data_IF_627850806343
#
_entry.id   IF_627850806343
#
_cell.length_a   1.000
_cell.length_b   1.000
_cell.length_c   1.000
_cell.angle_alpha   90.00
_cell.angle_beta   90.00
_cell.angle_gamma   90.00
#
_symmetry.space_group_name_H-M   'P 1'
#
loop_
_entity.id
_entity.type
_entity.pdbx_description
1 polymer ?
#
# COMPACT_ATOMS: atom_id res chain seq x y z
N UNK A 1 -32.19 18.26 -31.72
CA UNK A 1 -32.28 17.05 -30.86
C UNK A 1 -33.66 16.44 -30.43
N UNK A 2 -34.67 17.40 -30.08
CA UNK A 2 -35.89 17.28 -29.28
C UNK A 2 -36.66 16.38 -30.27
N UNK A 3 -36.35 16.91 -31.80
CA UNK A 3 -37.30 15.81 -32.33
C UNK A 3 -37.16 14.67 -32.69
N UNK A 4 -35.73 14.01 -32.28
CA UNK A 4 -35.35 12.81 -33.06
C UNK A 4 -35.97 11.63 -31.86
N UNK A 5 -35.07 12.37 -30.42
CA UNK A 5 -36.51 11.73 -28.97
C UNK A 5 -37.83 11.29 -29.16
N UNK A 6 -38.30 12.45 -30.07
CA UNK A 6 -40.19 12.11 -29.79
C UNK A 6 -40.67 11.14 -30.77
N UNK A 7 -39.10 11.19 -32.08
CA UNK A 7 -39.51 9.65 -33.26
C UNK A 7 -39.20 8.26 -32.26
N UNK A 8 -38.56 8.50 -31.92
CA UNK A 8 -38.23 6.65 -30.84
C UNK A 8 -39.19 7.02 -29.76
N UNK A 9 -39.91 7.77 -28.82
CA UNK A 9 -40.86 7.44 -28.10
C UNK A 9 -42.50 6.83 -28.96
N UNK A 10 -42.15 7.19 -30.00
CA UNK A 10 -43.40 6.97 -30.74
C UNK A 10 -43.33 5.99 -31.31
N UNK A 11 -42.26 5.38 -31.67
CA UNK A 11 -41.79 3.76 -32.11
C UNK A 11 -41.65 2.91 -31.29
N UNK A 12 -41.29 2.95 -30.42
CA UNK A 12 -41.45 2.23 -29.07
C UNK A 12 -42.44 1.06 -28.86
N UNK A 13 -43.57 1.88 -29.22
CA UNK A 13 -44.45 0.26 -28.51
C UNK A 13 -44.49 -0.32 -30.00
N UNK A 14 -44.18 0.03 -31.34
CA UNK A 14 -44.34 -0.91 -32.28
C UNK A 14 -43.32 -1.87 -31.89
N UNK A 15 -42.06 -1.69 -31.46
CA UNK A 15 -40.38 -2.28 -31.44
C UNK A 15 -41.23 -3.52 -29.98
N UNK A 16 -41.77 -2.45 -28.87
CA UNK A 16 -42.07 -3.70 -28.08
C UNK A 16 -43.47 -4.59 -28.24
N UNK A 17 -44.27 -4.51 -28.85
CA UNK A 17 -45.00 -5.39 -29.52
C UNK A 17 -44.93 -6.18 -30.46
N UNK A 18 -43.80 -6.28 -31.65
CA UNK A 18 -43.43 -6.98 -32.45
C UNK A 18 -42.50 -8.04 -31.73
N UNK A 19 -41.68 -7.42 -30.28
CA UNK A 19 -40.79 -8.48 -29.30
C UNK A 19 -41.42 -9.09 -29.09
N UNK A 20 -42.69 -9.07 -28.15
CA UNK A 20 -43.88 -9.81 -27.76
C UNK A 20 -44.14 -10.95 -28.78
N UNK A 21 -44.65 -10.43 -29.73
CA UNK A 21 -44.90 -11.53 -31.16
C UNK A 21 -43.93 -12.74 -31.38
N UNK A 22 -42.49 -12.44 -31.32
CA UNK A 22 -41.80 -13.19 -31.32
C UNK A 22 -40.64 -13.78 -30.13
N UNK A 23 -41.17 -13.57 -29.54
CA UNK A 23 -40.95 -13.59 -27.42
C UNK A 23 -40.07 -14.61 -27.12
N UNK A 24 -40.64 -16.00 -28.11
CA UNK A 24 -39.58 -17.18 -27.76
C UNK A 24 -38.31 -17.19 -28.14
N UNK A 25 -38.29 -17.06 -29.99
CA UNK A 25 -36.81 -16.22 -30.33
C UNK A 25 -36.16 -15.19 -29.77
N UNK A 26 -36.89 -14.47 -29.37
CA UNK A 26 -36.12 -12.95 -28.56
C UNK A 26 -35.28 -13.94 -27.09
N UNK A 27 -36.64 -14.91 -26.28
CA UNK A 27 -35.64 -15.09 -24.96
C UNK A 27 -34.41 -16.29 -25.39
N UNK A 28 -34.20 -16.99 -26.36
CA UNK A 28 -33.94 -17.45 -26.81
C UNK A 28 -32.13 -16.95 -26.78
N UNK A 29 -32.13 -15.64 -27.56
CA UNK A 29 -31.23 -14.79 -27.95
C UNK A 29 -30.45 -14.40 -26.52
N UNK A 30 -31.10 -13.68 -26.12
CA UNK A 30 -31.00 -12.92 -24.73
C UNK A 30 -30.29 -14.01 -23.82
N UNK A 31 -31.00 -15.22 -23.49
CA UNK A 31 -30.49 -16.31 -22.56
C UNK A 31 -29.31 -16.72 -23.07
N UNK A 32 -28.88 -16.58 -24.32
CA UNK A 32 -27.53 -16.93 -24.60
C UNK A 32 -26.37 -15.87 -24.50
N UNK A 33 -26.78 -14.49 -25.04
CA UNK A 33 -26.16 -13.34 -24.58
C UNK A 33 -25.57 -13.33 -23.27
N UNK A 34 -26.71 -13.54 -22.31
CA UNK A 34 -26.61 -13.55 -20.81
C UNK A 34 -25.39 -14.72 -20.35
N UNK A 35 -25.73 -15.88 -20.78
CA UNK A 35 -24.78 -17.09 -20.76
C UNK A 35 -23.31 -16.58 -21.23
N UNK A 36 -23.27 -16.39 -22.21
CA UNK A 36 -21.91 -15.53 -22.63
C UNK A 36 -21.40 -14.56 -22.21
N UNK A 37 -22.23 -13.81 -21.34
CA UNK A 37 -21.09 -12.61 -20.31
C UNK A 37 -21.44 -13.19 -19.25
N UNK A 38 -21.71 -13.83 -18.78
CA UNK A 38 -21.87 -14.43 -17.73
C UNK A 38 -20.40 -15.14 -17.47
N UNK A 39 -20.07 -15.89 -18.31
CA UNK A 39 -18.92 -16.71 -18.47
C UNK A 39 -17.84 -15.63 -18.58
N UNK A 40 -17.73 -14.89 -19.59
CA UNK A 40 -16.61 -13.96 -19.71
C UNK A 40 -16.75 -13.23 -18.49
N UNK A 41 -17.36 -13.05 -17.83
CA UNK A 41 -17.59 -11.96 -16.58
C UNK A 41 -17.05 -13.04 -15.59
N UNK A 42 -17.22 -14.21 -14.87
CA UNK A 42 -16.99 -15.21 -13.94
C UNK A 42 -15.59 -15.72 -14.74
N UNK A 43 -14.62 -16.01 -15.72
CA UNK A 43 -13.39 -16.01 -15.90
C UNK A 43 -12.38 -15.03 -15.55
N UNK A 44 -12.51 -13.67 -15.16
CA UNK A 44 -11.63 -12.12 -14.93
C UNK A 44 -12.34 -12.41 -13.28
N UNK A 45 -13.24 -12.57 -12.53
CA UNK A 45 -13.22 -12.91 -11.52
C UNK A 45 -12.72 -13.85 -10.67
N UNK A 46 -12.35 -14.97 -11.33
CA UNK A 46 -12.06 -16.49 -10.23
C UNK A 46 -10.74 -16.03 -10.91
N UNK A 47 -10.10 -15.79 -11.84
CA UNK A 47 -9.08 -15.96 -12.37
C UNK A 47 -7.64 -14.73 -10.94
N UNK A 48 -8.56 -13.62 -10.97
CA UNK A 48 -8.15 -12.48 -9.77
C UNK A 48 -8.49 -13.10 -8.32
N UNK A 49 -9.62 -13.73 -8.43
CA UNK A 49 -9.41 -14.64 -6.42
C UNK A 49 -8.17 -15.54 -6.12
N UNK A 50 -8.07 -16.33 -7.85
CA UNK A 50 -6.92 -17.37 -7.96
C UNK A 50 -5.67 -16.66 -7.41
N UNK A 51 -5.14 -15.83 -8.20
CA UNK A 51 -4.12 -14.83 -8.45
C UNK A 51 -4.10 -14.31 -6.82
N UNK A 52 -4.88 -14.08 -6.55
CA UNK A 52 -4.77 -13.08 -4.68
C UNK A 52 -4.85 -14.20 -3.90
N UNK A 53 -5.21 -15.75 -4.13
CA UNK A 53 -5.19 -16.57 -3.27
C UNK A 53 -4.05 -17.22 -3.18
N UNK A 54 -3.43 -17.38 -4.56
CA UNK A 54 -1.62 -17.72 -4.87
C UNK A 54 -0.51 -16.97 -4.28
N UNK A 55 -0.93 -15.03 -4.47
CA UNK A 55 0.00 -14.44 -3.96
C UNK A 55 0.11 -14.76 -2.60
N UNK A 56 -1.06 -14.83 -1.60
CA UNK A 56 -1.11 -14.90 0.07
C UNK A 56 -0.39 -15.78 0.25
N UNK A 57 -0.98 -17.26 -0.57
CA UNK A 57 -0.13 -18.20 -0.13
C UNK A 57 1.34 -18.51 -0.41
N UNK A 58 1.96 -17.56 -1.47
CA UNK A 58 3.33 -17.50 -1.53
C UNK A 58 4.16 -16.57 -0.28
N UNK A 59 3.80 -15.43 -0.09
CA UNK A 59 4.06 -14.59 0.89
C UNK A 59 3.72 -15.26 2.41
N UNK A 60 2.73 -16.07 2.59
CA UNK A 60 3.01 -16.87 3.85
C UNK A 60 4.22 -18.02 3.91
N UNK A 61 5.10 -18.27 3.16
CA UNK A 61 5.83 -18.85 3.01
C UNK A 61 7.10 -18.85 3.28
N UNK A 62 7.72 -17.08 3.14
CA UNK A 62 8.24 -16.09 3.52
C UNK A 62 8.41 -15.68 5.21
N UNK A 63 9.65 -15.91 5.27
CA UNK A 63 9.94 -14.84 6.97
C UNK A 63 9.79 -13.62 6.71
N UNK A 64 9.61 -12.97 7.64
CA UNK A 64 9.47 -11.40 7.91
C UNK A 64 10.28 -10.34 7.35
N UNK A 65 11.91 -10.81 7.72
CA UNK A 65 13.11 -10.50 6.57
C UNK A 65 12.98 -10.64 5.22
N UNK A 66 12.16 -11.18 4.28
CA UNK A 66 12.17 -11.63 3.33
C UNK A 66 10.99 -10.96 2.97
N UNK A 67 10.44 -10.41 3.38
CA UNK A 67 9.05 -9.52 2.87
C UNK A 67 8.78 -7.51 3.51
N UNK A 68 10.18 -7.13 4.02
CA UNK A 68 10.95 -6.45 4.42
C UNK A 68 10.63 -5.54 3.48
N UNK A 69 9.48 -4.25 3.21
CA UNK A 69 10.24 -3.40 1.94
C UNK A 69 11.02 -1.95 2.43
N UNK A 70 11.62 -1.91 1.81
CA UNK A 70 12.81 -0.35 2.01
C UNK A 70 12.26 0.28 0.98
N UNK A 71 11.35 1.58 1.92
CA UNK A 71 11.57 2.59 1.16
C UNK A 71 12.66 3.80 0.97
N UNK A 72 13.17 4.65 0.38
CA UNK A 72 13.85 5.75 0.28
C UNK A 72 13.25 7.04 -0.40
N UNK A 73 13.86 7.79 1.13
CA UNK A 73 12.83 9.13 0.54
C UNK A 73 14.22 10.37 0.19
N UNK A 74 14.28 10.91 -0.83
CA UNK A 74 15.32 11.68 -0.97
C UNK A 74 15.06 13.07 -0.56
N UNK A 75 14.65 13.45 1.16
CA UNK A 75 14.03 14.79 1.43
C UNK A 75 15.63 14.94 2.35
N UNK A 76 14.87 16.41 2.54
CA UNK A 76 15.83 16.85 3.52
C UNK A 76 15.19 16.68 4.85
N UNK A 77 14.59 16.10 5.41
CA UNK A 77 13.96 15.82 6.75
C UNK A 77 14.09 16.99 7.82
N UNK A 78 14.29 17.73 7.67
CA UNK A 78 14.87 19.16 8.65
C UNK A 78 14.28 19.13 9.68
N UNK A 79 12.88 19.06 9.50
CA UNK A 79 11.81 19.48 10.88
C UNK A 79 10.45 18.05 11.23
N UNK A 80 10.26 17.89 11.85
CA UNK A 80 8.58 17.11 12.52
C UNK A 80 7.98 17.20 11.47
N UNK A 81 7.42 18.20 10.75
CA UNK A 81 6.65 18.60 9.64
C UNK A 81 6.98 18.06 8.56
N UNK A 82 7.82 17.66 7.94
CA UNK A 82 8.23 16.74 6.59
C UNK A 82 8.24 15.57 6.72
N UNK A 83 8.75 15.38 8.28
CA UNK A 83 8.49 13.58 8.17
C UNK A 83 7.29 13.02 8.15
N UNK A 84 6.42 14.08 9.24
CA UNK A 84 4.81 13.15 9.40
C UNK A 84 4.03 13.19 7.67
N UNK A 85 4.77 14.72 7.14
CA UNK A 85 4.53 14.37 5.52
C UNK A 85 4.44 13.53 4.72
N UNK A 86 5.83 13.24 4.78
CA UNK A 86 6.53 11.79 3.96
C UNK A 86 6.33 10.65 4.00
N UNK A 87 6.09 10.36 5.66
CA UNK A 87 5.61 9.07 6.21
C UNK A 87 3.96 9.02 6.35
N UNK A 88 3.22 9.93 5.73
CA UNK A 88 2.13 10.29 5.32
C UNK A 88 1.57 9.94 3.79
N UNK A 89 2.52 10.04 2.94
CA UNK A 89 2.67 9.61 1.35
C UNK A 89 3.04 8.58 1.64
N UNK A 90 3.97 7.68 1.97
CA UNK A 90 4.14 6.23 1.90
C UNK A 90 3.47 5.95 2.50
N UNK A 91 3.20 6.11 3.60
CA UNK A 91 1.44 5.36 4.63
C UNK A 91 0.52 5.06 3.37
N UNK A 92 0.23 6.15 2.85
CA UNK A 92 -1.07 6.28 1.66
C UNK A 92 -0.52 5.49 0.73
N UNK A 93 0.30 5.48 -0.09
CA UNK A 93 0.71 4.80 -0.93
C UNK A 93 0.99 2.65 -0.59
N UNK A 94 1.19 2.72 0.73
CA UNK A 94 1.49 1.49 0.73
C UNK A 94 -0.36 0.62 0.93
N UNK A 95 -1.23 1.46 2.09
CA UNK A 95 -2.31 1.19 1.83
C UNK A 95 -2.84 1.38 1.02
N UNK A 96 -3.21 1.69 0.00
CA UNK A 96 -3.77 2.11 -1.93
C UNK A 96 -3.37 0.52 -2.23
N UNK A 97 -2.04 0.10 -1.93
CA UNK A 97 -1.14 -1.08 -3.25
C UNK A 97 -1.45 -2.41 -2.42
N UNK A 98 -1.08 -2.42 -1.40
CA UNK A 98 -0.73 -3.28 -0.67
C UNK A 98 -1.71 -3.58 1.00
N UNK A 99 -2.49 -2.47 1.46
CA UNK A 99 -3.15 -2.81 2.64
C UNK A 99 -4.23 -3.60 2.68
N UNK A 100 -4.59 -3.93 1.33
CA UNK A 100 -5.46 -5.22 1.40
C UNK A 100 -4.98 -6.94 1.62
N UNK A 101 -3.80 -6.74 1.84
CA UNK A 101 -2.74 -8.18 1.68
C UNK A 101 -2.20 -7.73 3.15
N UNK A 102 -2.14 -7.17 3.98
CA UNK A 102 -1.12 -7.02 4.82
C UNK A 102 -2.43 -6.82 6.46
N UNK A 103 -2.38 -8.38 7.32
CA UNK A 103 -2.91 -7.81 8.49
C UNK A 103 -2.24 -7.17 9.61
N UNK A 104 -0.64 -6.44 9.51
CA UNK A 104 -0.46 -5.73 10.67
C UNK A 104 0.79 -5.46 9.84
N UNK A 105 1.41 -3.66 10.23
CA UNK A 105 2.60 -3.03 9.70
C UNK A 105 3.12 -2.89 10.67
N UNK A 106 4.48 -2.93 10.62
CA UNK A 106 5.53 -2.36 11.60
C UNK A 106 6.24 -1.41 10.57
N UNK A 107 6.73 -0.19 11.41
CA UNK A 107 6.98 0.84 10.94
C UNK A 107 8.62 1.09 11.21
N UNK A 108 9.45 1.44 10.47
CA UNK A 108 11.15 1.95 10.81
C UNK A 108 11.36 2.70 10.14
N UNK A 109 11.93 3.99 10.82
CA UNK A 109 12.60 5.73 9.82
C UNK A 109 14.18 5.58 9.91
N UNK A 110 15.45 5.23 9.39
CA UNK A 110 16.29 5.68 9.40
C UNK A 110 16.80 6.64 8.64
N UNK A 111 17.47 7.30 9.47
CA UNK A 111 18.72 8.27 8.64
C UNK A 111 19.73 7.88 7.32
N UNK A 112 20.06 8.52 6.67
CA UNK A 112 21.48 8.21 5.98
C UNK A 112 22.27 8.10 7.61
N UNK A 113 23.39 7.33 6.96
CA UNK A 113 24.62 7.26 8.17
C UNK A 113 25.17 8.52 8.09
N UNK A 114 25.61 9.14 8.94
CA UNK A 114 26.84 10.60 9.00
C UNK A 114 27.69 9.55 9.58
N UNK A 115 29.08 10.24 9.23
CA UNK A 115 30.47 10.18 10.01
C UNK A 115 31.13 10.82 10.19
N UNK A 116 31.02 10.31 11.53
CA UNK A 116 31.87 11.36 12.31
C UNK A 116 33.46 11.69 12.43
N UNK A 117 33.60 13.21 12.26
CA UNK A 117 35.41 13.52 12.63
C UNK A 117 35.16 14.97 13.34
N UNK A 118 36.84 15.43 13.71
CA UNK A 118 37.10 16.37 14.07
C UNK A 118 36.99 17.24 13.10
N UNK A 119 36.84 18.51 13.76
CA UNK A 119 36.25 19.69 12.94
C UNK A 119 37.64 20.17 12.01
N UNK A 120 37.97 20.38 11.06
CA UNK A 120 39.01 20.44 10.19
C UNK A 120 39.79 19.07 9.22
N UNK A 121 39.03 17.97 9.98
CA UNK A 121 39.54 16.75 8.94
C UNK A 121 38.42 15.92 8.32
N UNK A 122 37.55 17.00 7.98
CA UNK A 122 36.64 16.32 6.75
C UNK A 122 37.10 15.09 5.99
N UNK A 123 38.03 15.07 5.45
CA UNK A 123 38.61 14.87 4.69
C UNK A 123 38.80 12.89 4.99
N UNK A 124 39.03 13.02 6.07
CA UNK A 124 38.97 11.40 6.69
C UNK A 124 37.79 10.95 7.37
N UNK A 125 36.58 11.68 6.58
CA UNK A 125 34.78 11.40 7.16
C UNK A 125 35.02 9.83 6.27
N UNK A 126 34.44 9.20 7.24
CA UNK A 126 34.52 7.76 6.69
C UNK A 126 35.62 6.86 6.36
N UNK A 127 36.93 7.55 6.90
CA UNK A 127 37.94 6.41 6.55
C UNK A 127 38.07 5.28 7.80
N UNK A 128 37.56 5.74 8.94
CA UNK A 128 37.36 5.12 10.51
C UNK A 128 35.87 4.97 10.52
N UNK A 129 35.58 4.07 11.59
CA UNK A 129 34.38 3.50 11.83
C UNK A 129 33.25 4.27 12.40
N UNK A 130 33.68 5.52 12.77
CA UNK A 130 32.76 6.45 13.88
C UNK A 130 32.09 6.79 12.73
N UNK A 131 30.56 6.04 12.99
CA UNK A 131 29.17 6.54 12.46
C UNK A 131 28.43 6.38 13.05
N UNK A 132 27.51 7.23 12.68
CA UNK A 132 26.31 7.57 14.03
C UNK A 132 24.91 7.42 12.55
N UNK A 133 23.76 7.02 13.16
CA UNK A 133 22.45 7.47 12.05
C UNK A 133 21.47 7.38 13.38
N UNK A 134 20.57 7.91 12.80
CA UNK A 134 19.09 8.16 13.51
C UNK A 134 18.14 7.34 13.66
N UNK A 135 17.50 6.40 14.01
CA UNK A 135 16.81 5.60 14.19
C UNK A 135 15.06 5.69 14.67
N UNK A 136 14.05 5.36 14.08
CA UNK A 136 12.80 5.96 15.06
C UNK A 136 11.78 4.61 14.58
N UNK A 137 11.64 3.85 15.09
CA UNK A 137 10.42 2.62 15.44
C UNK A 137 9.03 3.36 16.11
N UNK A 138 7.66 3.77 15.43
CA UNK A 138 7.00 3.64 16.26
C UNK A 138 6.19 2.47 16.61
N UNK A 139 5.72 2.19 18.23
CA UNK A 139 5.33 0.64 18.75
C UNK A 139 6.44 -0.16 18.54
N UNK A 140 7.90 0.11 18.46
CA UNK A 140 8.50 -1.10 18.94
C UNK A 140 7.97 -1.53 20.21
N UNK A 141 7.97 -1.01 20.80
CA UNK A 141 7.64 -2.19 22.39
C UNK A 141 6.74 -2.87 22.34
N UNK A 142 5.46 -2.84 21.11
CA UNK A 142 4.33 -3.51 21.29
C UNK A 142 4.78 -5.03 20.37
N UNK A 143 5.81 -5.63 19.82
CA UNK A 143 6.58 -5.98 18.82
C UNK A 143 8.07 -6.62 19.56
N UNK A 144 8.59 -5.80 20.78
CA UNK A 144 10.22 -6.59 21.36
C UNK A 144 10.04 -7.14 22.55
N UNK A 145 10.34 -8.13 22.77
CA UNK A 145 10.42 -8.76 23.99
C UNK A 145 11.63 -8.20 24.78
N UNK A 146 11.58 -7.41 26.17
CA UNK A 146 13.03 -7.49 26.92
C UNK A 146 13.29 -8.75 27.64
N UNK A 147 14.59 -9.17 27.22
CA UNK A 147 15.26 -10.08 28.19
C UNK A 147 15.90 -9.39 29.54
N UNK A 148 15.60 -10.54 30.51
CA UNK A 148 15.73 -10.16 31.94
C UNK A 148 17.29 -10.03 31.84
N UNK A 149 17.14 -8.43 33.25
CA UNK A 149 18.31 -8.05 33.06
C UNK A 149 18.75 -6.46 32.21
N UNK A 150 17.45 -6.44 31.44
CA UNK A 150 18.09 -4.88 29.95
C UNK A 150 17.11 -4.62 30.95
N UNK A 151 16.90 -2.40 30.70
CA UNK A 151 16.19 -1.59 30.97
C UNK A 151 15.38 -0.85 29.15
N UNK A 152 14.60 -0.71 29.48
CA UNK A 152 14.49 0.49 28.32
C UNK A 152 15.02 1.52 28.82
N UNK A 153 15.31 2.58 28.03
CA UNK A 153 16.39 3.56 27.93
C UNK A 153 14.88 4.95 28.80
N UNK A 154 15.63 5.78 29.74
CA UNK A 154 14.59 6.04 30.06
C UNK A 154 14.39 7.68 29.18
N UNK A 155 12.78 8.27 29.07
CA UNK A 155 12.45 9.41 28.20
C UNK A 155 13.15 10.28 28.94
N UNK A 156 14.08 10.62 28.43
CA UNK A 156 14.63 11.98 28.78
C UNK A 156 16.12 12.06 28.06
N UNK A 157 16.54 13.08 27.76
CA UNK A 157 18.14 13.89 27.42
C UNK A 157 19.01 12.85 28.37
N UNK A 158 19.82 12.31 27.96
CA UNK A 158 20.59 11.46 29.17
C UNK A 158 21.66 12.60 29.83
N UNK A 159 21.64 14.16 29.48
CA UNK A 159 22.28 14.68 29.93
C UNK A 159 21.95 16.13 29.93
N UNK A 160 22.25 16.94 31.42
CA UNK A 160 21.44 18.11 31.29
C UNK A 160 22.31 19.03 30.00
N UNK A 161 20.65 20.11 29.99
CA UNK A 161 21.55 21.28 28.98
C UNK A 161 23.28 21.74 29.75
N UNK A 162 23.73 21.09 28.35
CA UNK A 162 25.80 21.93 29.05
C UNK A 162 26.36 20.44 29.85
N UNK A 163 26.05 19.97 30.06
CA UNK A 163 26.74 18.57 30.53
C UNK A 163 26.96 17.92 29.15
N UNK A 164 28.48 17.16 28.84
CA UNK A 164 29.11 16.46 27.75
C UNK A 164 28.11 15.38 27.56
#
# INVERSE_FOLDING_TARGET
MFRIASRFISAWPLVAKRALVHWKALSSVIAGVLLASAIMASTVVYLDALRDLALKHALNQRTDDQLDILGEVELRLSSRFDYESATAVATREFDRQLGWLVDGRVSAVKTSTFYLTRRGGEELAGIDDNRAYFAFAPNFDQYTTLLPGSRMPEKGPVNSPGDP
#
